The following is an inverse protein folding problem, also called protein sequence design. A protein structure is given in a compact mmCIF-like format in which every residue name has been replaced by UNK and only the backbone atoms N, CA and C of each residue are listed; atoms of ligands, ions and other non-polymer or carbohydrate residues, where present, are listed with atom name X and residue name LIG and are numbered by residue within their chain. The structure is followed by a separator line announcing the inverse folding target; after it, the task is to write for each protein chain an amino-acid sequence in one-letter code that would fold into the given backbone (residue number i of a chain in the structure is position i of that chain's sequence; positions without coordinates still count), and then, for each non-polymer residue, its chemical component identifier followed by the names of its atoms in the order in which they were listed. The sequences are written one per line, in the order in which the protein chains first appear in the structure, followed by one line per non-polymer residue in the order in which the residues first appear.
data_IF_258929342543
#
_entry.id   IF_258929342543
#
_cell.length_a   1.000
_cell.length_b   1.000
_cell.length_c   1.000
_cell.angle_alpha   90.00
_cell.angle_beta   90.00
_cell.angle_gamma   90.00
#
_symmetry.space_group_name_H-M   'P 1'
#
loop_
_entity.id
_entity.type
_entity.pdbx_description
1 polymer ?
#
# COMPACT_ATOMS: atom_id res chain seq x y z
N UNK A 1 17.84 7.02 -27.62
CA UNK A 1 18.11 6.10 -26.11
C UNK A 1 18.10 7.31 -25.42
N UNK A 2 17.04 7.25 -24.16
CA UNK A 2 17.22 8.49 -23.58
C UNK A 2 17.56 7.93 -22.20
N UNK A 3 18.42 8.64 -21.66
CA UNK A 3 18.89 8.32 -20.17
C UNK A 3 17.45 8.58 -18.99
N UNK A 4 17.08 7.04 -19.16
CA UNK A 4 16.29 7.64 -17.54
C UNK A 4 16.34 7.85 -16.35
N UNK A 5 16.56 9.31 -16.29
CA UNK A 5 17.40 9.72 -15.18
C UNK A 5 16.86 8.41 -14.42
N UNK A 6 17.41 7.94 -13.07
CA UNK A 6 17.05 7.09 -11.96
C UNK A 6 16.21 8.14 -10.99
N UNK A 7 14.81 8.72 -11.61
CA UNK A 7 14.12 9.15 -10.19
C UNK A 7 14.04 8.70 -9.10
N UNK A 8 14.82 9.26 -7.91
CA UNK A 8 15.01 8.48 -6.82
C UNK A 8 13.19 8.84 -6.12
N UNK A 9 12.48 8.47 -5.46
CA UNK A 9 11.43 8.75 -4.61
C UNK A 9 12.13 9.36 -3.69
N UNK A 10 12.04 10.15 -2.46
CA UNK A 10 12.30 10.43 -1.42
C UNK A 10 11.23 9.57 -0.21
N UNK A 11 12.28 9.17 1.10
CA UNK A 11 11.70 8.77 2.06
C UNK A 11 11.71 8.87 3.10
N UNK A 12 11.89 10.65 3.11
CA UNK A 12 11.72 11.42 4.25
C UNK A 12 12.78 10.60 5.42
N UNK A 13 12.40 11.02 6.71
CA UNK A 13 13.12 10.76 7.93
C UNK A 13 13.66 9.12 7.99
N UNK A 14 12.82 8.17 7.09
CA UNK A 14 13.41 6.43 6.65
C UNK A 14 14.72 6.58 6.81
N UNK A 15 15.47 5.79 7.52
CA UNK A 15 16.96 5.15 7.30
C UNK A 15 17.20 4.29 6.30
N UNK A 16 16.32 4.30 5.07
CA UNK A 16 16.78 4.13 3.94
C UNK A 16 17.07 5.10 3.08
N UNK A 17 17.84 4.72 1.93
CA UNK A 17 18.19 5.62 0.67
C UNK A 17 16.85 5.51 -0.16
N UNK A 18 16.79 6.87 -0.91
CA UNK A 18 15.58 6.90 -1.85
C UNK A 18 15.30 6.07 -2.67
N UNK A 19 14.27 5.65 -2.96
CA UNK A 19 13.57 4.57 -3.44
C UNK A 19 12.92 5.27 -4.91
N UNK A 20 13.90 3.92 -5.83
CA UNK A 20 14.29 3.95 -7.34
C UNK A 20 12.55 3.99 -7.78
N UNK A 21 12.24 4.70 -9.07
CA UNK A 21 11.00 4.65 -9.65
C UNK A 21 10.79 3.48 -9.92
N UNK A 22 9.58 2.33 -9.61
CA UNK A 22 8.97 1.06 -10.51
C UNK A 22 9.44 0.22 -9.08
N UNK A 23 10.15 0.88 -7.93
CA UNK A 23 10.18 0.04 -6.71
C UNK A 23 9.23 -0.44 -5.75
N UNK A 24 8.79 -1.74 -5.97
CA UNK A 24 7.74 -2.41 -4.81
C UNK A 24 8.50 -2.59 -3.28
N UNK A 25 8.06 -2.12 -2.28
CA UNK A 25 8.17 -2.37 -1.56
C UNK A 25 7.46 -2.91 -0.06
N UNK A 26 7.76 -3.98 0.50
CA UNK A 26 6.71 -4.60 1.52
C UNK A 26 6.92 -4.46 2.61
N UNK A 27 6.31 -4.29 3.88
CA UNK A 27 6.48 -3.79 5.16
C UNK A 27 6.06 -4.80 5.88
N UNK A 28 6.76 -5.28 6.52
CA UNK A 28 6.42 -6.43 7.88
C UNK A 28 7.12 -6.07 9.02
N UNK A 29 6.65 -6.72 9.94
CA UNK A 29 7.27 -5.78 11.41
C UNK A 29 5.53 -6.28 12.40
N UNK A 30 6.08 -6.54 13.46
CA UNK A 30 4.63 -7.07 14.77
C UNK A 30 4.53 -5.87 15.32
N UNK A 31 4.97 -4.32 15.15
CA UNK A 31 4.37 -2.90 15.46
C UNK A 31 3.58 -2.67 14.46
N UNK A 32 2.19 -2.88 14.54
CA UNK A 32 1.22 -1.95 13.54
C UNK A 32 1.41 -0.47 13.32
N UNK A 33 1.69 0.57 14.62
CA UNK A 33 1.57 1.25 14.46
C UNK A 33 2.75 2.02 13.67
N UNK A 34 3.59 1.43 14.34
CA UNK A 34 5.32 2.16 13.08
C UNK A 34 5.22 1.56 12.15
N UNK A 35 4.43 0.50 11.52
CA UNK A 35 4.13 0.05 10.05
C UNK A 35 3.44 1.38 9.32
N UNK A 36 2.49 1.42 9.96
CA UNK A 36 0.95 2.18 9.51
C UNK A 36 2.15 3.82 9.40
N UNK A 37 2.83 4.37 10.40
CA UNK A 37 3.71 5.29 10.17
C UNK A 37 4.50 5.36 9.17
N UNK A 38 5.35 4.48 8.99
CA UNK A 38 6.44 4.23 7.93
C UNK A 38 5.42 3.80 6.49
N UNK A 39 4.17 3.01 6.31
CA UNK A 39 3.34 3.83 4.74
C UNK A 39 3.44 4.91 4.72
N UNK A 40 2.80 5.59 5.78
CA UNK A 40 2.46 7.38 5.36
C UNK A 40 3.52 7.82 4.68
N UNK A 41 4.50 7.50 5.54
CA UNK A 41 5.81 8.11 5.24
C UNK A 41 6.34 7.84 3.63
N UNK A 42 6.16 6.76 3.17
CA UNK A 42 6.54 5.99 2.01
C UNK A 42 5.88 6.90 0.96
N UNK A 43 4.38 7.05 1.16
CA UNK A 43 3.26 7.38 0.16
C UNK A 43 2.55 8.63 0.26
N UNK A 44 3.18 9.11 1.59
CA UNK A 44 2.84 10.81 0.61
C UNK A 44 3.41 11.24 -0.30
N UNK A 45 2.59 12.27 -1.06
CA UNK A 45 3.10 12.35 -2.35
C UNK A 45 3.93 14.09 -1.82
N UNK A 46 4.87 14.41 -2.50
CA UNK A 46 5.27 15.51 -2.12
C UNK A 46 4.67 16.57 -3.32
N UNK A 47 5.09 17.83 -3.07
CA UNK A 47 4.03 18.84 -4.08
C UNK A 47 3.67 18.53 -5.44
N UNK A 48 4.83 18.07 -6.10
CA UNK A 48 4.32 18.17 -7.84
C UNK A 48 4.26 16.13 -7.86
N UNK A 49 3.82 15.51 -6.57
CA UNK A 49 3.66 14.00 -7.14
C UNK A 49 1.60 13.92 -6.44
N UNK A 50 1.11 12.84 -7.17
CA UNK A 50 0.13 12.44 -6.56
C UNK A 50 0.47 11.12 -5.65
N UNK A 51 -0.84 10.53 -5.13
CA UNK A 51 -1.22 9.17 -4.80
C UNK A 51 -2.48 8.56 -4.77
N UNK A 52 -1.96 7.04 -5.01
CA UNK A 52 -3.60 6.42 -4.83
C UNK A 52 -3.12 5.49 -3.65
N UNK A 53 -4.11 5.14 -2.96
CA UNK A 53 -4.31 4.33 -1.84
C UNK A 53 -5.83 3.39 -1.57
N UNK A 54 -5.18 2.35 -1.69
CA UNK A 54 -6.20 1.33 -0.99
C UNK A 54 -6.37 1.36 0.54
N UNK A 55 -7.08 1.23 1.08
CA UNK A 55 -7.50 1.44 2.81
C UNK A 55 -8.58 0.23 2.98
N UNK A 56 -8.15 -0.58 3.13
CA UNK A 56 -9.65 -1.56 3.51
C UNK A 56 -10.52 -1.89 4.87
N UNK A 57 -9.44 -1.35 6.12
CA UNK A 57 -10.18 -1.29 7.47
C UNK A 57 -10.20 0.48 7.84
N UNK A 58 -9.32 1.04 6.94
CA UNK A 58 -9.38 2.42 7.61
C UNK A 58 -9.74 3.36 6.75
N UNK A 59 -10.79 3.98 7.34
CA UNK A 59 -11.91 5.14 7.04
C UNK A 59 -10.54 6.34 5.82
N UNK A 60 -11.37 6.33 4.57
CA UNK A 60 -10.04 7.10 3.96
C UNK A 60 -10.42 8.66 4.26
N UNK A 61 -10.78 9.38 5.18
CA UNK A 61 -10.66 10.51 5.78
C UNK A 61 -9.14 10.55 6.86
N UNK A 62 -9.34 9.32 7.38
CA UNK A 62 -8.21 8.97 8.32
C UNK A 62 -6.47 8.94 7.59
N UNK A 63 -6.85 8.55 6.40
CA UNK A 63 -5.71 8.18 5.64
C UNK A 63 -5.06 9.42 5.28
N UNK A 64 -6.40 10.56 4.35
CA UNK A 64 -5.72 11.73 3.83
C UNK A 64 -5.52 12.74 5.34
N UNK A 65 -5.72 12.64 6.67
CA UNK A 65 -5.19 13.75 7.96
C UNK A 65 -3.56 13.10 8.07
N UNK A 66 -3.23 11.28 7.90
CA UNK A 66 -2.18 10.93 8.55
C UNK A 66 -1.42 11.12 7.08
N UNK A 67 -1.90 11.13 5.86
CA UNK A 67 -0.55 12.15 4.69
C UNK A 67 -0.44 13.53 4.98
N UNK A 68 -1.48 14.10 5.41
CA UNK A 68 -1.16 15.66 6.00
C UNK A 68 -0.34 16.25 7.10
N UNK A 69 -0.31 14.89 7.57
CA UNK A 69 0.43 15.17 8.98
C UNK A 69 2.01 14.86 8.67
N UNK A 70 2.57 13.84 7.26
CA UNK A 70 3.61 13.76 7.01
C UNK A 70 4.24 14.91 5.97
N UNK A 71 3.39 14.97 5.32
CA UNK A 71 3.42 16.25 4.25
C UNK A 71 2.52 17.06 3.81
N UNK A 72 2.76 18.42 4.10
CA UNK A 72 1.26 19.16 3.76
C UNK A 72 0.44 19.47 2.80
N UNK A 73 -0.73 18.83 2.54
CA UNK A 73 -1.49 19.04 1.49
C UNK A 73 -1.35 17.66 0.69
N UNK A 74 -0.71 17.06 1.19
CA UNK A 74 -0.64 14.95 0.81
C UNK A 74 -1.61 14.36 0.44
N UNK A 75 -2.44 14.41 1.57
CA UNK A 75 -3.97 14.01 2.17
C UNK A 75 -4.86 14.86 0.40
N UNK A 76 -4.63 16.11 0.07
CA UNK A 76 -5.39 16.32 -1.12
C UNK A 76 -5.43 16.07 -2.53
N UNK A 77 -3.89 15.63 -2.17
CA UNK A 77 -3.01 15.41 -3.62
C UNK A 77 -3.36 13.42 -3.84
N UNK A 78 -3.91 13.00 -2.92
CA UNK A 78 -4.41 11.46 -2.88
C UNK A 78 -5.63 11.36 -2.94
N UNK A 79 -6.14 10.28 -4.18
CA UNK A 79 -7.10 9.44 -3.42
C UNK A 79 -6.99 8.41 -2.92
N UNK A 80 -7.99 7.79 -2.21
CA UNK A 80 -8.59 6.99 -1.92
C UNK A 80 -9.48 5.99 -1.92
N UNK A 81 -9.24 4.83 -1.98
CA UNK A 81 -10.59 4.09 -2.50
C UNK A 81 -10.35 3.28 -0.93
N UNK A 82 -11.33 3.55 -0.24
CA UNK A 82 -11.39 2.91 1.36
C UNK A 82 -12.85 1.34 1.07
N UNK A 83 -12.24 0.61 2.19
CA UNK A 83 -13.47 -0.48 2.58
C UNK A 83 -14.62 0.12 3.29
N UNK A 84 -13.87 0.81 4.23
CA UNK A 84 -15.07 1.27 5.62
C UNK A 84 -14.94 2.69 5.39
N UNK A 85 -16.25 3.49 6.16
CA UNK A 85 -16.24 5.16 6.17
C UNK A 85 -17.89 5.10 5.14
N UNK A 86 -17.37 6.52 4.18
CA UNK A 86 -18.28 7.31 3.03
C UNK A 86 -17.33 7.87 2.36
N UNK A 87 -17.94 8.27 1.11
CA UNK A 87 -17.39 8.98 0.18
C UNK A 87 -17.12 10.10 0.35
N UNK A 88 -16.44 10.85 -0.29
CA UNK A 88 -15.53 12.15 0.16
C UNK A 88 -14.73 12.60 -0.73
N UNK A 89 -14.41 14.01 -0.88
CA UNK A 89 -13.55 14.57 -2.07
C UNK A 89 -12.29 13.57 -2.08
N UNK A 90 -11.95 12.89 -3.00
CA UNK A 90 -10.68 12.38 -3.22
C UNK A 90 -10.97 11.19 -2.62
N UNK A 91 -12.23 10.67 -1.69
CA UNK A 91 -12.70 9.37 -1.22
C UNK A 91 -13.35 8.46 -1.83
N UNK A 92 -13.68 7.36 -2.49
CA UNK A 92 -14.32 6.73 -2.78
C UNK A 92 -14.47 5.12 -1.95
N UNK A 93 -15.56 4.89 -1.89
CA UNK A 93 -16.18 3.55 -0.89
C UNK A 93 -16.37 2.58 -1.87
N UNK A 94 -15.59 0.91 -1.93
CA UNK A 94 -15.90 -0.16 -1.85
C UNK A 94 -17.05 -0.95 -1.10
N UNK A 95 -18.27 -1.28 -1.85
CA UNK A 95 -19.41 -2.42 -1.24
C UNK A 95 -18.39 -3.33 -0.68
N UNK A 96 -17.96 -3.92 -1.80
CA UNK A 96 -17.35 -5.51 -1.39
C UNK A 96 -15.75 -5.15 -1.30
N UNK A 97 -14.14 -5.64 -0.19
CA UNK A 97 -13.55 -6.06 -0.46
C UNK A 97 -12.46 -6.86 -0.91
N UNK A 98 -13.96 -8.38 -1.07
CA UNK A 98 -12.96 -9.20 -1.26
C UNK A 98 -13.73 -9.00 -3.47
N UNK A 99 -14.22 -8.56 -3.71
CA UNK A 99 -14.68 -7.75 -5.32
C UNK A 99 -13.22 -7.55 -5.25
N UNK A 100 -11.90 -8.58 -6.06
CA UNK A 100 -10.95 -8.31 -6.04
C UNK A 100 -10.49 -7.30 -7.21
N UNK A 101 -11.61 -8.17 -8.59
CA UNK A 101 -11.44 -7.62 -9.81
C UNK A 101 -12.15 -6.24 -9.70
N UNK A 102 -13.28 -5.82 -9.17
CA UNK A 102 -13.33 -4.34 -8.87
C UNK A 102 -12.71 -3.58 -8.66
N UNK A 103 -12.66 -3.92 -7.46
CA UNK A 103 -11.17 -3.20 -7.03
C UNK A 103 -9.99 -2.92 -7.48
N UNK A 104 -9.30 -3.73 -8.03
CA UNK A 104 -8.35 -3.58 -9.02
C UNK A 104 -8.94 -2.75 -10.22
N UNK A 105 -9.99 -2.76 -10.75
CA UNK A 105 -10.45 -1.94 -11.84
C UNK A 105 -10.55 -0.36 -11.96
N UNK A 106 -11.50 -0.07 -10.34
CA UNK A 106 -11.03 0.81 -9.92
C UNK A 106 -10.03 1.56 -9.39
N UNK A 107 -8.86 0.85 -9.03
CA UNK A 107 -7.84 1.74 -8.67
C UNK A 107 -6.71 1.62 -9.80
N UNK A 108 -6.63 0.77 -10.83
CA UNK A 108 -6.28 0.94 -11.86
C UNK A 108 -6.82 2.74 -12.63
N UNK A 109 -7.72 2.54 -12.37
CA UNK A 109 -8.44 4.04 -13.11
C UNK A 109 -7.94 4.87 -12.36
N UNK A 110 -7.87 5.11 -11.07
CA UNK A 110 -7.19 5.73 -10.17
C UNK A 110 -6.15 6.25 -10.24
N UNK A 111 -4.99 5.03 -10.74
CA UNK A 111 -3.88 5.17 -10.99
C UNK A 111 -3.39 5.96 -12.45
N UNK A 112 -4.56 5.57 -13.47
CA UNK A 112 -4.09 6.31 -14.75
C UNK A 112 -4.46 7.77 -14.52
N UNK A 113 -5.93 8.46 -13.73
CA UNK A 113 -5.67 9.61 -13.21
C UNK A 113 -4.61 10.72 -13.14
N UNK A 114 -3.71 9.91 -12.13
CA UNK A 114 -2.79 10.32 -11.28
C UNK A 114 -1.48 10.41 -12.48
N UNK A 115 -1.19 9.49 -13.01
CA UNK A 115 -0.37 9.40 -14.02
C UNK A 115 -0.49 10.79 -15.04
N UNK A 116 -1.92 11.34 -15.69
CA UNK A 116 -2.48 12.10 -16.75
C UNK A 116 -1.82 14.03 -15.73
N UNK A 117 -1.56 14.17 -14.39
CA UNK A 117 -1.79 14.90 -13.82
C UNK A 117 0.06 15.76 -13.64
N UNK A 118 0.77 14.63 -12.91
CA UNK A 118 1.85 15.04 -12.20
C UNK A 118 3.06 14.14 -12.71
N UNK A 119 2.89 12.91 -13.81
CA UNK A 119 3.91 12.13 -14.30
C UNK A 119 4.97 11.34 -13.55
N UNK A 120 4.51 11.61 -12.03
CA UNK A 120 5.44 11.00 -10.48
C UNK A 120 4.20 10.17 -9.99
N UNK A 121 4.03 9.82 -9.47
CA UNK A 121 2.96 9.15 -8.42
C UNK A 121 3.24 8.05 -7.48
N UNK A 122 2.52 7.66 -6.15
CA UNK A 122 2.87 7.11 -5.16
C UNK A 122 1.82 6.11 -5.40
N UNK A 123 1.75 4.97 -4.95
CA UNK A 123 0.06 3.73 -4.71
C UNK A 123 0.93 3.06 -3.49
N UNK A 124 0.11 2.90 -2.51
CA UNK A 124 -0.34 1.80 -1.59
C UNK A 124 -1.45 1.10 -1.04
N UNK A 125 -0.99 0.33 -1.01
CA UNK A 125 -2.55 -0.79 -0.23
C UNK A 125 -1.76 -0.85 1.27
N UNK A 126 -2.60 -0.05 1.95
CA UNK A 126 -2.63 -0.29 3.85
C UNK A 126 -3.57 -1.63 3.70
N UNK A 127 -3.13 -2.55 4.81
CA UNK A 127 -3.91 -3.48 5.56
C UNK A 127 -4.78 -4.77 4.64
N UNK A 128 -3.56 -5.36 3.30
CA UNK A 128 -3.35 -6.46 2.84
C UNK A 128 -3.71 -7.13 3.02
N UNK A 129 -3.48 -7.72 4.24
CA UNK A 129 -4.34 -9.03 5.42
C UNK A 129 -5.49 -9.27 5.31
N UNK A 130 -6.27 -8.16 5.42
CA UNK A 130 -8.08 -8.08 5.07
C UNK A 130 -8.52 -8.61 4.01
N UNK A 131 -7.87 -7.83 2.90
CA UNK A 131 -8.20 -8.71 1.22
C UNK A 131 -7.67 -10.21 1.72
N UNK A 132 -6.66 -10.74 1.94
CA UNK A 132 -6.26 -12.17 2.39
C UNK A 132 -7.69 -12.90 3.03
N UNK A 133 -7.87 -12.32 3.82
CA UNK A 133 -9.04 -13.09 4.25
C UNK A 133 -10.54 -12.89 3.84
N UNK A 134 -11.08 -11.78 3.36
CA UNK A 134 -12.08 -12.11 2.39
C UNK A 134 -11.60 -12.67 0.94
N UNK A 135 -10.93 -12.90 0.35
CA UNK A 135 -10.57 -13.42 -0.87
C UNK A 135 -10.59 -14.82 -0.79
N UNK A 136 -11.79 -15.29 -1.74
CA UNK A 136 -12.19 -16.71 -1.83
C UNK A 136 -10.97 -17.36 -2.39
N UNK A 137 -9.99 -16.88 -3.69
CA UNK A 137 -8.46 -17.53 -3.84
C UNK A 137 -7.52 -16.53 -3.70
N UNK A 138 -6.28 -17.11 -3.01
CA UNK A 138 -5.06 -16.43 -2.78
C UNK A 138 -4.58 -16.33 -4.28
N UNK A 139 -4.66 -16.64 -5.62
CA UNK A 139 -4.44 -16.40 -6.53
C UNK A 139 -4.70 -15.31 -7.26
N UNK A 140 -6.13 -15.02 -7.09
CA UNK A 140 -6.78 -13.58 -7.29
C UNK A 140 -6.38 -12.45 -6.47
N UNK A 141 -5.95 -12.28 -5.24
CA UNK A 141 -4.82 -11.46 -4.58
C UNK A 141 -3.23 -11.53 -5.03
N UNK A 142 -3.26 -12.31 -5.71
CA UNK A 142 -1.86 -12.24 -6.55
C UNK A 142 -1.82 -11.55 -7.91
N UNK A 143 -2.82 -12.15 -8.41
CA UNK A 143 -2.85 -11.72 -9.81
C UNK A 143 -3.34 -10.13 -10.04
N UNK A 144 -4.23 -9.43 -8.70
CA UNK A 144 -4.49 -8.17 -8.23
C UNK A 144 -3.15 -7.23 -8.06
N UNK A 145 -2.25 -7.84 -6.97
CA UNK A 145 -0.79 -6.99 -6.74
C UNK A 145 -0.16 -7.02 -8.19
N UNK A 146 0.12 -8.48 -8.90
CA UNK A 146 1.00 -8.21 -10.10
C UNK A 146 0.49 -7.26 -10.95
N UNK A 147 -0.77 -7.26 -11.71
CA UNK A 147 -1.65 -6.75 -12.15
C UNK A 147 -1.68 -4.40 -11.92
N UNK A 148 -1.70 -4.33 -10.45
CA UNK A 148 -1.75 -2.89 -10.15
C UNK A 148 -0.27 -2.38 -9.89
N UNK A 149 0.59 -2.95 -9.27
CA UNK A 149 1.70 -2.73 -8.12
C UNK A 149 3.13 -2.64 -9.06
N UNK A 150 3.37 -3.78 -9.89
CA UNK A 150 4.41 -4.36 -10.74
C UNK A 150 4.99 -3.24 -11.75
N UNK A 151 4.48 -2.35 -12.95
CA UNK A 151 4.37 -1.17 -13.71
C UNK A 151 4.69 -0.05 -12.96
N UNK A 152 5.58 0.42 -12.27
CA UNK A 152 6.15 1.82 -12.57
C UNK A 152 5.27 2.96 -11.25
N UNK A 153 5.38 1.61 -9.89
CA UNK A 153 4.77 2.48 -8.74
C UNK A 153 5.87 2.50 -7.32
N UNK A 154 5.88 3.25 -6.37
CA UNK A 154 6.63 2.83 -4.99
C UNK A 154 5.24 2.21 -4.81
N UNK A 155 5.16 0.84 -4.15
CA UNK A 155 4.46 -0.21 -3.51
C UNK A 155 4.85 -0.14 -2.09
N UNK A 156 3.52 -0.07 -1.04
CA UNK A 156 4.10 0.25 0.15
C UNK A 156 2.64 -1.10 0.96
N UNK A 157 3.52 -2.17 0.99
CA UNK A 157 2.55 -3.04 1.49
C UNK A 157 2.38 -3.31 2.91
N UNK A 158 1.74 -2.69 3.68
CA UNK A 158 1.53 -2.64 5.32
C UNK A 158 0.85 -4.00 5.81
N UNK A 159 1.65 -5.01 6.87
CA UNK A 159 0.53 -5.76 7.03
C UNK A 159 0.47 -5.42 8.79
N UNK A 160 -0.79 -5.40 8.59
CA UNK A 160 -0.60 -5.53 10.17
C UNK A 160 -1.65 -7.29 9.97
N UNK A 161 -1.24 -8.01 11.40
CA UNK A 161 -1.71 -9.08 11.73
C UNK A 161 -2.04 -9.39 13.21
N UNK A 162 -3.07 -9.36 13.26
CA UNK A 162 -3.58 -9.88 14.70
C UNK A 162 -4.76 -10.75 15.11
N UNK A 163 -4.70 -12.00 15.13
CA UNK A 163 -5.06 -12.74 15.70
C UNK A 163 -4.48 -13.84 15.71
N UNK A 164 -3.83 -14.98 16.86
CA UNK A 164 -3.83 -15.80 17.44
C UNK A 164 -4.66 -16.55 17.73
N UNK A 165 -4.88 -18.04 17.22
CA UNK A 165 -5.23 -18.67 18.16
C UNK A 165 -5.18 -20.44 17.69
N UNK A 166 -4.52 -21.34 18.51
CA UNK A 166 -3.56 -22.58 18.33
C UNK A 166 -4.32 -23.56 17.42
N UNK A 167 -3.88 -24.17 16.28
CA UNK A 167 -4.03 -25.37 15.94
C UNK A 167 -2.47 -25.97 16.50
N UNK A 168 -2.99 -26.68 17.01
CA UNK A 168 -1.58 -27.75 17.69
C UNK A 168 -2.32 -28.88 16.28
N UNK A 169 -1.47 -29.46 15.62
CA UNK A 169 -1.11 -30.55 15.28
C UNK A 169 0.04 -30.44 14.20
N UNK A 170 1.57 -31.85 14.53
CA UNK A 170 2.17 -32.68 13.75
C UNK A 170 2.95 -31.42 12.69
N UNK A 171 4.82 -31.17 13.48
CA UNK A 171 5.40 -32.13 12.31
C UNK A 171 6.44 -31.63 11.38
N UNK A 172 7.59 -30.88 12.19
CA UNK A 172 9.20 -31.26 11.74
C UNK A 172 9.88 -30.19 12.14
N UNK A 173 10.40 -30.60 13.34
CA UNK A 173 11.88 -30.20 13.71
C UNK A 173 13.19 -30.21 12.67
N UNK A 174 13.52 -28.81 12.44
CA UNK A 174 14.83 -29.02 12.22
C UNK A 174 15.54 -28.21 12.54
N UNK A 175 16.46 -29.00 13.15
CA UNK A 175 17.78 -28.60 14.55
C UNK A 175 18.57 -27.64 13.75
N UNK A 176 18.74 -26.97 14.28
CA UNK A 176 20.15 -25.87 13.90
C UNK A 176 20.63 -25.70 15.09
N UNK A 177 21.86 -26.95 14.70
CA UNK A 177 23.08 -26.80 15.94
C UNK A 177 24.01 -25.61 15.99
N UNK A 178 24.19 -25.68 17.07
CA UNK A 178 24.68 -24.42 17.60
C UNK A 178 26.48 -24.71 18.12
N UNK A 179 27.61 -24.06 17.13
CA UNK A 179 28.59 -23.46 17.96
C UNK A 179 29.33 -24.42 17.90
N UNK A 180 31.07 -24.20 17.31
CA UNK A 180 32.08 -24.00 17.89
C UNK A 180 33.07 -24.91 17.15
#
# INVERSE_FOLDING_TARGET
MSAVASERFDTGELAIDGIESGTSVLLTGDDPDALAEAFYRLVAPAPEEEAAVIATDTQGRTIKRELNRVESGAGDRTSVLAGTGRESAGVQCVDDIGELTGLGMTFSSMITEAQRGSGRFRSGIMLCSSVCVEADDIRSVYRMLNSNFLPGSVVATGSACARSTRVSTSGRRVRASSRG
#
